data_IF_130625469662
#
_entry.id   IF_130625469662
#
_cell.length_a   1.000
_cell.length_b   1.000
_cell.length_c   1.000
_cell.angle_alpha   90.00
_cell.angle_beta   90.00
_cell.angle_gamma   90.00
#
_symmetry.space_group_name_H-M   'P 1'
#
loop_
_entity.id
_entity.type
_entity.pdbx_description
1 polymer ?
#
# COMPACT_ATOMS: atom_id res chain seq x y z
N UNK A 1 29.12 -45.93 -5.71
CA UNK A 1 27.56 -46.46 -5.16
C UNK A 1 26.81 -45.53 -4.43
N UNK A 2 26.89 -45.94 -2.77
CA UNK A 2 25.63 -44.39 -2.18
C UNK A 2 25.99 -43.02 -2.64
N UNK A 3 27.13 -42.81 -2.37
CA UNK A 3 27.45 -41.24 -2.52
C UNK A 3 27.04 -40.92 -3.96
N UNK A 4 27.19 -41.94 -4.69
CA UNK A 4 26.85 -41.51 -6.58
C UNK A 4 25.69 -41.58 -6.88
N UNK A 5 24.87 -42.34 -6.20
CA UNK A 5 23.39 -42.28 -6.46
C UNK A 5 23.32 -41.32 -5.51
N UNK A 6 23.30 -40.57 -4.58
CA UNK A 6 22.87 -39.68 -3.84
C UNK A 6 23.10 -38.40 -4.67
N UNK A 7 24.19 -38.45 -5.33
CA UNK A 7 24.48 -37.00 -5.89
C UNK A 7 23.60 -37.15 -7.41
N UNK A 8 23.50 -38.10 -8.37
CA UNK A 8 22.88 -38.17 -9.40
C UNK A 8 21.27 -37.99 -8.94
N UNK A 9 20.71 -38.11 -8.13
CA UNK A 9 19.21 -37.72 -7.58
C UNK A 9 19.07 -36.41 -7.18
N UNK A 10 19.93 -35.85 -6.91
CA UNK A 10 19.87 -34.44 -6.36
C UNK A 10 20.62 -33.40 -7.74
N UNK A 11 21.42 -34.07 -8.46
CA UNK A 11 21.43 -33.39 -10.14
C UNK A 11 19.71 -33.31 -10.50
N UNK A 12 18.86 -34.45 -10.52
CA UNK A 12 17.72 -34.83 -11.15
C UNK A 12 16.94 -33.74 -10.36
N UNK A 13 16.57 -33.66 -9.13
CA UNK A 13 15.87 -32.84 -8.29
C UNK A 13 16.49 -31.13 -8.69
N UNK A 14 17.69 -30.92 -9.04
CA UNK A 14 17.62 -29.48 -9.58
C UNK A 14 17.44 -29.25 -11.22
N UNK A 15 17.25 -29.78 -11.69
CA UNK A 15 16.88 -30.14 -13.03
C UNK A 15 15.34 -29.68 -13.21
N UNK A 16 14.71 -30.53 -12.37
CA UNK A 16 12.92 -30.37 -12.21
C UNK A 16 12.71 -29.21 -12.00
N UNK A 17 13.21 -28.83 -10.69
CA UNK A 17 13.51 -27.55 -9.93
C UNK A 17 13.70 -26.27 -11.16
N UNK A 18 14.26 -26.03 -11.59
CA UNK A 18 14.83 -25.42 -12.67
C UNK A 18 14.01 -25.38 -13.86
N UNK A 19 13.13 -26.60 -14.39
CA UNK A 19 12.09 -26.78 -15.22
C UNK A 19 10.72 -26.43 -14.72
N UNK A 20 10.32 -26.01 -13.55
CA UNK A 20 9.65 -25.91 -12.85
C UNK A 20 9.44 -24.38 -12.85
N UNK A 21 10.65 -23.49 -12.08
CA UNK A 21 11.00 -22.33 -12.42
C UNK A 21 10.41 -21.40 -13.58
N UNK A 22 11.20 -22.36 -14.53
CA UNK A 22 11.02 -21.39 -15.92
C UNK A 22 9.85 -21.60 -16.50
N UNK A 23 8.96 -22.70 -16.04
CA UNK A 23 7.64 -22.41 -16.50
C UNK A 23 7.04 -21.76 -15.90
N UNK A 24 7.33 -21.46 -14.48
CA UNK A 24 6.34 -20.59 -13.49
C UNK A 24 6.69 -18.77 -13.87
N UNK A 25 7.57 -19.09 -14.24
CA UNK A 25 8.13 -17.44 -14.95
C UNK A 25 7.33 -17.47 -16.22
N UNK A 26 7.23 -17.76 -17.03
CA UNK A 26 6.71 -18.04 -18.58
C UNK A 26 5.35 -17.67 -17.86
N UNK A 27 4.56 -18.37 -17.23
CA UNK A 27 3.18 -18.39 -17.01
C UNK A 27 3.07 -16.71 -15.82
N UNK A 28 3.78 -16.40 -15.27
CA UNK A 28 3.92 -15.32 -14.77
C UNK A 28 4.21 -13.54 -15.43
N UNK A 29 4.97 -14.16 -16.73
CA UNK A 29 4.90 -13.09 -17.50
C UNK A 29 3.55 -13.16 -17.96
N UNK A 30 2.90 -14.35 -18.97
CA UNK A 30 1.77 -14.38 -19.73
C UNK A 30 0.60 -13.63 -18.51
N UNK A 31 -0.20 -14.36 -16.95
CA UNK A 31 -0.71 -13.32 -16.39
C UNK A 31 -0.24 -11.79 -16.54
N UNK A 32 0.71 -11.65 -16.12
CA UNK A 32 0.98 -10.00 -16.06
C UNK A 32 0.83 -9.40 -17.66
N UNK A 33 0.56 -9.68 -18.74
CA UNK A 33 0.30 -9.49 -20.33
C UNK A 33 -0.97 -9.36 -20.09
N UNK A 34 -1.89 -10.64 -19.69
CA UNK A 34 -3.25 -10.49 -19.33
C UNK A 34 -3.79 -9.61 -18.55
N UNK A 35 -2.95 -9.64 -17.50
CA UNK A 35 -3.73 -7.80 -16.52
C UNK A 35 -3.69 -6.71 -17.26
N UNK A 36 -2.40 -6.49 -17.61
CA UNK A 36 -1.88 -5.20 -19.11
C UNK A 36 -2.95 -4.90 -20.03
N UNK A 37 -3.78 -6.02 -20.50
CA UNK A 37 -4.33 -5.93 -21.79
C UNK A 37 -5.86 -5.82 -21.09
N UNK A 38 -6.25 -6.25 -19.85
CA UNK A 38 -7.62 -6.20 -19.58
C UNK A 38 -7.79 -4.81 -19.11
N UNK A 39 -6.37 -4.53 -17.88
CA UNK A 39 -6.47 -2.53 -17.51
C UNK A 39 -6.77 -2.00 -18.84
N UNK A 40 -5.92 -2.13 -19.98
CA UNK A 40 -6.06 -1.32 -20.92
C UNK A 40 -7.79 -1.23 -21.59
N UNK A 41 -8.24 -2.35 -21.58
CA UNK A 41 -9.64 -2.74 -22.18
C UNK A 41 -10.81 -2.11 -21.13
N UNK A 42 -10.09 -2.34 -20.08
CA UNK A 42 -11.35 -1.28 -18.93
C UNK A 42 -10.87 0.16 -19.08
N UNK A 43 -9.91 0.52 -19.74
CA UNK A 43 -9.60 1.59 -19.57
C UNK A 43 -10.19 2.74 -21.02
N UNK A 44 -10.46 1.98 -21.90
CA UNK A 44 -11.48 2.35 -22.42
C UNK A 44 -12.47 2.11 -22.69
N UNK A 45 -13.26 1.11 -21.74
CA UNK A 45 -14.84 1.36 -21.15
C UNK A 45 -14.74 2.49 -20.35
N UNK A 46 -13.94 2.64 -19.25
CA UNK A 46 -14.11 3.74 -18.64
C UNK A 46 -14.22 5.07 -19.21
N UNK A 47 -13.43 5.27 -20.52
CA UNK A 47 -13.10 6.90 -21.34
C UNK A 47 -14.64 6.83 -21.58
N UNK A 48 -15.99 5.96 -21.71
CA UNK A 48 -17.01 6.12 -22.09
C UNK A 48 -17.96 6.67 -21.07
N UNK A 49 -17.36 6.64 -20.15
CA UNK A 49 -18.23 7.25 -18.48
C UNK A 49 -17.82 7.80 -17.83
N UNK A 50 -16.63 8.69 -18.25
CA UNK A 50 -16.32 9.97 -17.18
C UNK A 50 -15.51 10.79 -18.14
N UNK A 51 -15.73 12.17 -17.40
CA UNK A 51 -14.81 13.32 -17.91
C UNK A 51 -13.88 13.55 -16.65
N UNK A 52 -12.56 13.59 -17.05
CA UNK A 52 -11.32 14.46 -16.12
C UNK A 52 -11.70 15.45 -15.90
N UNK A 53 -11.17 15.71 -14.56
CA UNK A 53 -10.38 17.11 -13.77
C UNK A 53 -9.38 17.72 -14.09
N UNK A 54 -8.51 18.20 -14.22
CA UNK A 54 -7.31 18.44 -14.64
C UNK A 54 -6.24 18.28 -13.66
N UNK A 55 -5.32 17.46 -13.34
CA UNK A 55 -4.42 17.25 -12.37
C UNK A 55 -3.26 18.08 -12.63
N UNK A 56 -2.79 19.26 -11.26
CA UNK A 56 -1.80 19.37 -11.16
C UNK A 56 -1.23 19.26 -9.47
N UNK A 57 -0.18 18.83 -10.15
CA UNK A 57 1.15 19.76 -9.37
C UNK A 57 2.10 18.89 -9.71
N UNK A 58 3.21 18.76 -10.52
CA UNK A 58 4.90 18.62 -10.90
C UNK A 58 5.57 18.86 -9.49
N UNK A 59 5.89 17.75 -8.96
CA UNK A 59 6.84 18.05 -7.62
C UNK A 59 7.11 16.63 -6.73
N UNK A 60 7.69 16.12 -6.58
CA UNK A 60 8.34 15.08 -5.86
C UNK A 60 9.45 14.00 -6.44
N UNK A 61 10.92 15.00 -6.10
CA UNK A 61 11.82 13.60 -6.25
C UNK A 61 11.82 12.40 -6.22
N UNK A 62 12.40 11.94 -6.73
CA UNK A 62 12.24 10.34 -6.74
C UNK A 62 13.13 9.91 -5.89
N UNK A 63 12.79 9.10 -4.96
CA UNK A 63 12.96 7.28 -5.18
C UNK A 63 11.34 6.40 -5.20
N UNK A 64 11.56 5.91 -6.63
CA UNK A 64 10.61 4.70 -6.70
C UNK A 64 10.80 3.07 -5.15
N UNK A 65 9.81 3.41 -4.54
CA UNK A 65 9.57 2.05 -4.15
C UNK A 65 8.09 1.57 -4.58
N UNK A 66 8.42 0.58 -5.50
CA UNK A 66 7.50 -0.47 -5.97
C UNK A 66 7.29 -1.53 -4.89
N UNK A 67 6.61 -1.23 -4.43
CA UNK A 67 5.84 -2.53 -3.42
C UNK A 67 4.50 -2.89 -4.07
N UNK A 68 4.27 -3.79 -3.84
CA UNK A 68 3.34 -4.98 -4.73
C UNK A 68 2.23 -5.32 -3.54
N UNK A 69 1.28 -4.07 -3.34
CA UNK A 69 0.37 -4.63 -2.75
C UNK A 69 -0.95 -3.29 -2.81
N UNK A 70 -1.63 -4.18 -3.83
CA UNK A 70 -2.66 -3.92 -4.33
C UNK A 70 -4.07 -3.53 -3.76
N UNK A 71 -3.99 -3.44 -2.48
CA UNK A 71 -5.41 -2.75 -2.33
C UNK A 71 -5.88 -1.25 -0.91
N UNK A 72 -4.61 -0.33 -1.61
CA UNK A 72 -4.68 0.66 -0.97
C UNK A 72 -5.38 1.47 -2.03
N UNK A 73 -6.62 1.71 -1.82
CA UNK A 73 -7.30 2.43 -2.18
C UNK A 73 -7.01 3.83 -2.12
N UNK A 74 -7.07 4.56 -3.57
CA UNK A 74 -6.53 5.81 -3.64
C UNK A 74 -7.05 6.62 -2.82
N UNK A 75 -6.21 6.93 -1.49
CA UNK A 75 -7.26 8.11 -0.65
C UNK A 75 -7.03 9.91 -1.13
N UNK A 76 -8.00 10.73 -1.49
CA UNK A 76 -8.11 11.92 -2.07
C UNK A 76 -7.75 12.33 -0.92
N UNK A 77 -7.40 13.39 -1.34
CA UNK A 77 -6.60 14.24 -0.36
C UNK A 77 -7.93 15.79 -0.13
N UNK A 78 -8.72 15.68 -0.92
CA UNK A 78 -10.23 16.64 -0.52
C UNK A 78 -10.85 16.16 0.41
N UNK A 79 -10.99 15.17 0.66
CA UNK A 79 -11.77 14.61 2.01
C UNK A 79 -10.99 14.52 3.16
N UNK A 80 -9.70 14.87 3.22
CA UNK A 80 -9.03 15.14 4.58
C UNK A 80 -8.86 16.74 4.64
N UNK A 81 -9.30 17.46 4.24
CA UNK A 81 -9.06 19.19 4.81
C UNK A 81 -9.95 19.12 6.56
N UNK A 82 -9.62 20.08 6.59
CA UNK A 82 -10.51 20.63 8.37
C UNK A 82 -10.36 19.87 9.50
N UNK A 83 -9.23 19.11 9.38
CA UNK A 83 -9.24 18.10 10.25
C UNK A 83 -7.89 18.43 11.70
N UNK A 84 -8.67 18.13 12.41
CA UNK A 84 -7.90 18.73 14.01
C UNK A 84 -6.72 17.38 13.40
N UNK A 85 -5.69 17.52 14.29
CA UNK A 85 -4.46 16.50 15.02
C UNK A 85 -5.28 15.45 15.86
N UNK A 86 -5.99 16.31 17.03
CA UNK A 86 -6.89 15.72 18.19
C UNK A 86 -8.29 14.77 17.59
N UNK A 87 -8.75 15.13 16.24
CA UNK A 87 -9.73 14.57 15.82
C UNK A 87 -9.00 13.39 15.24
N UNK A 88 -8.33 13.67 14.67
CA UNK A 88 -7.23 12.41 13.90
C UNK A 88 -7.05 11.28 15.02
N UNK A 89 -6.41 11.74 16.05
CA UNK A 89 -5.82 10.72 17.23
C UNK A 89 -7.23 10.29 17.58
N UNK A 90 -8.08 10.44 17.74
CA UNK A 90 -9.90 10.13 18.23
C UNK A 90 -10.12 8.94 17.79
N UNK A 91 -10.04 9.45 16.34
CA UNK A 91 -10.60 8.38 15.04
C UNK A 91 -9.57 7.53 15.05
N UNK A 92 -8.47 7.61 15.27
CA UNK A 92 -7.70 6.29 15.52
C UNK A 92 -7.46 5.30 16.45
N UNK A 93 -7.70 6.38 17.61
CA UNK A 93 -8.13 5.26 18.80
C UNK A 93 -9.74 4.72 19.14
N UNK A 94 -10.36 4.96 17.85
CA UNK A 94 -11.34 3.81 18.11
C UNK A 94 -11.26 2.79 17.32
N UNK A 95 -10.35 3.14 16.15
CA UNK A 95 -9.75 1.82 15.26
C UNK A 95 -9.25 0.87 15.50
N UNK A 96 -7.97 1.48 17.14
CA UNK A 96 -7.54 0.25 18.22
C UNK A 96 -6.30 0.61 18.35
N UNK A 97 -5.98 1.91 17.93
CA UNK A 97 -4.64 2.71 18.04
C UNK A 97 -4.45 2.71 19.77
N UNK A 98 -3.41 2.93 20.13
CA UNK A 98 -3.08 3.04 21.46
C UNK A 98 -1.94 4.36 21.27
N UNK A 99 -2.42 5.51 21.78
CA UNK A 99 -1.26 6.14 22.33
C UNK A 99 -0.01 5.93 23.06
N UNK A 100 1.32 6.14 22.85
CA UNK A 100 2.63 5.82 23.57
C UNK A 100 2.73 6.88 23.86
N UNK A 101 3.12 7.74 23.37
CA UNK A 101 3.82 9.04 23.89
C UNK A 101 3.56 10.18 22.75
N UNK A 102 3.97 11.40 23.60
CA UNK A 102 3.45 12.85 22.99
C UNK A 102 4.50 13.33 22.76
N UNK A 103 5.73 13.55 22.17
CA UNK A 103 7.01 14.38 22.49
C UNK A 103 6.30 16.01 21.39
N UNK A 104 6.16 16.84 22.26
CA UNK A 104 5.91 18.30 21.57
C UNK A 104 4.62 18.47 21.34
N UNK A 105 4.32 18.50 19.81
CA UNK A 105 3.30 18.57 18.97
C UNK A 105 3.48 17.17 18.35
N UNK A 106 3.75 16.10 18.17
CA UNK A 106 3.88 14.84 17.52
C UNK A 106 3.06 13.84 18.41
N UNK A 107 2.12 13.34 18.17
CA UNK A 107 1.65 12.04 19.09
C UNK A 107 2.16 10.89 18.30
N UNK A 108 3.11 10.01 18.98
CA UNK A 108 2.72 8.69 18.43
C UNK A 108 2.17 7.24 18.90
N UNK A 109 1.12 6.88 17.93
CA UNK A 109 0.12 5.54 17.79
C UNK A 109 0.56 4.51 17.76
N UNK A 110 0.24 3.32 18.60
CA UNK A 110 0.75 2.54 17.74
C UNK A 110 -0.95 1.62 18.12
N UNK A 111 -1.11 0.04 17.21
CA UNK A 111 -2.44 -0.68 16.74
C UNK A 111 -1.66 -1.81 17.02
N UNK A 112 -0.37 -2.29 16.19
CA UNK A 112 0.27 -3.19 17.13
C UNK A 112 1.98 -3.47 16.90
N UNK A 113 2.60 -4.49 17.27
CA UNK A 113 4.06 -4.17 17.15
C UNK A 113 4.56 -3.54 16.15
N UNK A 114 3.72 -3.91 14.83
CA UNK A 114 4.58 -3.54 13.69
C UNK A 114 3.99 -2.29 12.77
N UNK A 115 2.80 -1.50 13.60
CA UNK A 115 1.87 -0.32 12.73
C UNK A 115 2.01 0.51 13.70
N UNK A 116 2.48 1.41 13.05
CA UNK A 116 3.06 2.92 14.67
C UNK A 116 2.60 3.98 12.94
N UNK A 117 2.08 4.69 13.81
CA UNK A 117 2.31 6.49 13.03
C UNK A 117 1.88 7.53 13.96
N UNK A 118 2.39 8.65 13.28
CA UNK A 118 3.29 9.68 14.22
C UNK A 118 1.74 10.62 13.89
N UNK A 119 0.83 11.45 14.67
CA UNK A 119 -0.31 12.39 14.24
C UNK A 119 0.52 13.91 14.69
N UNK A 120 0.76 14.79 13.96
CA UNK A 120 1.07 16.13 14.45
C UNK A 120 -0.35 16.65 14.98
N UNK A 121 -0.25 17.53 16.14
CA UNK A 121 -1.11 18.05 17.10
C UNK A 121 -1.61 19.15 16.90
N UNK A 122 -1.41 19.73 15.36
CA UNK A 122 -2.10 21.01 15.30
C UNK A 122 -3.28 21.16 15.32
N UNK A 123 -4.15 22.26 15.41
CA UNK A 123 -5.14 22.53 15.12
C UNK A 123 -6.53 22.31 13.70
N UNK A 124 -5.06 22.56 12.66
CA UNK A 124 -5.71 21.73 11.10
C UNK A 124 -4.49 20.62 11.05
N UNK A 125 -4.40 19.69 10.52
CA UNK A 125 -3.55 19.14 9.99
C UNK A 125 -3.44 18.81 8.20
N UNK A 126 -2.49 18.98 7.66
CA UNK A 126 -2.11 18.76 6.07
C UNK A 126 -2.84 17.79 5.59
N UNK A 127 -3.76 17.88 4.63
CA UNK A 127 -4.10 16.76 4.15
C UNK A 127 -3.08 15.22 3.64
N UNK A 128 -2.26 15.69 3.00
CA UNK A 128 -0.93 15.23 2.57
C UNK A 128 -0.96 14.46 3.92
N UNK A 129 -0.01 15.60 4.59
CA UNK A 129 0.17 13.98 5.78
C UNK A 129 -0.42 13.37 6.55
N UNK A 130 -1.83 13.65 6.58
CA UNK A 130 -2.99 12.53 7.10
C UNK A 130 -3.17 11.96 6.14
N UNK A 131 -3.14 11.95 4.50
CA UNK A 131 -2.79 10.70 3.94
C UNK A 131 -1.99 9.70 4.16
N UNK A 132 -0.32 10.02 4.42
CA UNK A 132 0.61 9.44 4.82
C UNK A 132 0.29 8.64 5.75
N UNK A 133 -0.33 9.42 7.02
CA UNK A 133 -0.52 8.69 8.25
C UNK A 133 -1.44 7.59 8.09
N UNK A 134 -3.08 7.50 7.53
CA UNK A 134 -3.53 6.68 6.79
C UNK A 134 -3.10 5.88 6.42
N UNK A 135 -1.81 5.61 5.57
CA UNK A 135 -1.10 4.83 4.35
C UNK A 135 -0.16 3.63 5.74
N UNK A 136 0.85 4.50 6.51
CA UNK A 136 1.38 4.11 7.24
C UNK A 136 0.50 3.30 8.34
N UNK A 137 -0.49 3.43 8.53
CA UNK A 137 -1.29 3.34 9.47
C UNK A 137 -2.52 1.46 9.14
N UNK A 138 -2.49 1.97 7.90
CA UNK A 138 -3.04 0.65 6.91
C UNK A 138 -4.53 0.68 7.30
N UNK A 139 -5.01 1.99 7.16
CA UNK A 139 -5.77 2.03 7.51
C UNK A 139 -6.90 2.78 6.04
N UNK A 140 -8.05 2.31 5.72
CA UNK A 140 -8.95 2.60 5.00
C UNK A 140 -9.69 3.82 4.97
N UNK A 141 -9.62 5.07 3.94
CA UNK A 141 -10.29 5.83 4.38
C UNK A 141 -11.84 6.18 5.20
N UNK A 142 -12.38 5.06 4.31
CA UNK A 142 -13.92 4.98 5.01
C UNK A 142 -14.04 4.57 6.41
N UNK A 143 -13.25 3.52 6.92
CA UNK A 143 -12.68 3.51 8.18
C UNK A 143 -12.85 4.76 8.99
N UNK A 144 -11.58 5.57 8.25
CA UNK A 144 -11.35 6.71 8.91
C UNK A 144 -12.43 7.68 9.27
N UNK A 145 -12.79 8.02 8.42
CA UNK A 145 -14.15 9.00 8.02
C UNK A 145 -14.95 8.99 8.86
N UNK A 146 -15.43 7.28 8.98
CA UNK A 146 -16.78 6.18 10.06
C UNK A 146 -16.34 6.50 11.42
N UNK A 147 -15.20 7.23 11.95
CA UNK A 147 -14.26 7.10 13.05
C UNK A 147 -14.06 8.37 13.76
N UNK A 148 -14.40 9.72 12.81
CA UNK A 148 -14.21 11.45 13.29
C UNK A 148 -15.45 11.72 14.34
#
# INVERSE_FOLDING_TARGET
MAKEQAAQLNCQNAEVVLEECDRLEHENSQLRQQVKALKQENWQLREHSYSPEPEANANFDGQEFETQDSEHHAIPVSQLTGISGKQAVRALEQLGFNVEHQNGSHIKLHRTHTQTCIVPNHPEVNPVTLKQVLRQAEVSLAAFLGAL
#
